data_IF_670433237892
#
_entry.id   IF_670433237892
#
_cell.length_a   1.000
_cell.length_b   1.000
_cell.length_c   1.000
_cell.angle_alpha   90.00
_cell.angle_beta   90.00
_cell.angle_gamma   90.00
#
_symmetry.space_group_name_H-M   'P 1'
#
loop_
_entity.id
_entity.type
_entity.pdbx_description
1 polymer ?
#
# COMPACT_ATOMS: atom_id res chain seq x y z
N UNK A 1 12.77 -38.31 28.94
CA UNK A 1 13.38 -37.24 28.56
C UNK A 1 13.94 -37.21 27.28
N UNK A 2 14.56 -38.16 26.84
CA UNK A 2 14.72 -38.20 25.29
C UNK A 2 14.10 -38.34 24.31
N UNK A 3 12.52 -38.78 24.71
CA UNK A 3 11.24 -39.08 24.25
C UNK A 3 10.90 -37.34 23.45
N UNK A 4 11.05 -36.74 24.50
CA UNK A 4 10.63 -34.94 25.00
C UNK A 4 11.60 -34.09 23.31
N UNK A 5 12.49 -34.59 23.68
CA UNK A 5 13.98 -33.75 22.39
C UNK A 5 13.55 -34.20 21.63
N UNK A 6 13.13 -35.67 21.01
CA UNK A 6 13.13 -36.84 19.70
C UNK A 6 11.78 -35.17 19.26
N UNK A 7 10.78 -35.33 20.20
CA UNK A 7 9.53 -34.26 18.80
C UNK A 7 9.94 -33.19 18.88
N UNK A 8 10.69 -32.38 19.92
CA UNK A 8 11.58 -31.46 19.61
C UNK A 8 11.83 -30.78 18.10
N UNK A 9 12.65 -31.77 17.94
CA UNK A 9 13.72 -31.59 16.85
C UNK A 9 12.95 -32.13 15.68
N UNK A 10 11.74 -33.18 15.71
CA UNK A 10 11.13 -33.74 14.57
C UNK A 10 9.75 -32.12 14.39
N UNK A 11 9.50 -31.67 15.44
CA UNK A 11 8.88 -29.90 15.01
C UNK A 11 9.72 -29.17 14.45
N UNK A 12 11.14 -28.71 14.43
CA UNK A 12 11.86 -27.97 14.08
C UNK A 12 12.63 -28.14 12.88
N UNK A 13 12.64 -29.47 12.52
CA UNK A 13 12.81 -30.51 11.00
C UNK A 13 11.24 -29.97 9.98
N UNK A 14 10.06 -30.90 10.65
CA UNK A 14 9.08 -29.92 10.22
C UNK A 14 8.56 -28.47 9.84
N UNK A 15 9.09 -27.63 10.73
CA UNK A 15 9.15 -26.49 10.16
C UNK A 15 10.15 -25.63 9.31
N UNK A 16 11.53 -26.36 9.00
CA UNK A 16 12.54 -26.15 8.35
C UNK A 16 11.91 -26.65 6.51
N UNK A 17 11.43 -27.74 6.96
CA UNK A 17 10.93 -28.28 5.71
C UNK A 17 9.37 -28.47 4.86
N UNK A 18 8.58 -27.56 5.90
CA UNK A 18 7.86 -26.98 4.97
C UNK A 18 8.00 -24.82 4.59
N UNK A 19 8.97 -24.78 5.17
CA UNK A 19 9.80 -23.70 4.10
C UNK A 19 10.31 -23.94 2.99
N UNK A 20 11.11 -25.55 2.51
CA UNK A 20 11.64 -25.62 1.44
C UNK A 20 10.56 -26.00 0.69
N UNK A 21 9.37 -26.44 0.91
CA UNK A 21 7.95 -27.02 0.08
C UNK A 21 7.70 -26.37 -0.85
N UNK A 22 7.66 -24.41 -0.49
CA UNK A 22 6.75 -23.84 -1.47
C UNK A 22 7.82 -23.42 -2.33
N UNK A 23 8.65 -24.30 -2.69
CA UNK A 23 9.12 -23.89 -4.03
C UNK A 23 9.61 -25.37 -4.55
N UNK A 24 8.70 -26.05 -5.78
CA UNK A 24 8.94 -26.35 -6.98
C UNK A 24 7.51 -26.57 -7.84
N UNK A 25 7.75 -25.66 -9.44
CA UNK A 25 6.85 -26.09 -10.36
C UNK A 25 5.05 -25.77 -10.36
N UNK A 26 5.06 -24.34 -10.30
CA UNK A 26 3.95 -24.20 -11.03
C UNK A 26 3.85 -23.94 -12.29
N UNK A 27 2.96 -25.05 -12.93
CA UNK A 27 2.82 -25.13 -14.46
C UNK A 27 3.01 -23.85 -15.25
N UNK A 28 4.06 -23.82 -16.00
CA UNK A 28 3.61 -22.53 -17.36
C UNK A 28 2.24 -22.46 -17.52
N UNK A 29 1.65 -21.10 -17.15
CA UNK A 29 0.45 -21.05 -17.30
C UNK A 29 0.36 -20.02 -18.78
N UNK A 30 -0.32 -20.48 -19.57
CA UNK A 30 -0.61 -19.89 -21.11
C UNK A 30 -0.81 -18.28 -20.97
N UNK A 31 -1.20 -17.83 -19.63
CA UNK A 31 -1.33 -16.54 -19.68
C UNK A 31 -0.64 -15.97 -18.35
N UNK A 32 0.32 -14.81 -18.92
CA UNK A 32 0.46 -14.15 -17.51
C UNK A 32 0.33 -13.46 -16.72
N UNK A 33 0.40 -13.45 -15.25
CA UNK A 33 -0.61 -12.91 -14.38
C UNK A 33 -0.08 -11.29 -14.71
N UNK A 34 -1.03 -10.52 -14.34
CA UNK A 34 -0.65 -8.69 -14.16
C UNK A 34 -0.30 -8.70 -12.98
N UNK A 35 0.90 -7.45 -13.61
CA UNK A 35 1.68 -7.14 -12.69
C UNK A 35 0.80 -5.99 -11.18
N UNK A 36 1.62 -7.00 -9.86
CA UNK A 36 1.44 -6.78 -8.49
C UNK A 36 1.66 -4.86 -8.59
N UNK A 37 0.29 -4.55 -7.48
CA UNK A 37 0.51 -3.26 -7.48
C UNK A 37 1.81 -2.82 -6.33
N UNK A 38 2.11 -1.41 -6.03
CA UNK A 38 3.49 -1.18 -4.84
C UNK A 38 3.39 -1.78 -3.38
N UNK A 39 2.25 -1.62 -3.06
CA UNK A 39 1.38 -1.93 -1.43
C UNK A 39 1.52 -3.86 -1.54
N UNK A 40 0.89 -4.17 -2.81
CA UNK A 40 1.41 -6.00 -2.59
C UNK A 40 2.69 -6.00 -2.36
N UNK A 41 3.68 -5.75 -3.20
CA UNK A 41 5.20 -5.75 -3.25
C UNK A 41 5.52 -5.62 -1.71
N UNK A 42 5.40 -4.44 -1.07
CA UNK A 42 5.56 -4.18 0.58
C UNK A 42 5.18 -5.21 1.36
N UNK A 43 3.78 -5.82 1.22
CA UNK A 43 3.40 -6.34 1.81
C UNK A 43 3.96 -7.76 1.36
N UNK A 44 4.38 -8.47 0.72
CA UNK A 44 5.13 -9.42 0.38
C UNK A 44 6.18 -9.65 1.38
N UNK A 45 6.93 -8.19 1.31
CA UNK A 45 8.61 -8.41 1.71
C UNK A 45 8.43 -8.33 3.30
N UNK A 46 7.16 -7.88 3.87
CA UNK A 46 6.77 -7.41 5.20
C UNK A 46 6.96 -8.62 5.94
N UNK A 47 5.94 -9.43 4.93
CA UNK A 47 5.62 -11.05 5.22
C UNK A 47 7.20 -11.97 5.48
N UNK A 48 7.77 -11.99 4.79
CA UNK A 48 9.07 -12.90 4.37
C UNK A 48 9.78 -11.82 5.38
N UNK A 49 9.67 -10.54 5.88
CA UNK A 49 11.03 -10.30 6.63
C UNK A 49 9.68 -10.44 8.62
N UNK A 50 8.51 -10.33 9.01
CA UNK A 50 8.54 -11.25 9.63
C UNK A 50 8.59 -12.60 9.89
N UNK A 51 8.64 -13.43 9.00
CA UNK A 51 9.30 -14.51 9.00
C UNK A 51 10.26 -14.97 9.28
N UNK A 52 11.27 -14.22 9.81
CA UNK A 52 12.90 -14.00 9.95
C UNK A 52 13.62 -13.98 8.63
N UNK A 53 13.29 -13.54 7.28
CA UNK A 53 14.12 -13.49 6.24
C UNK A 53 15.27 -12.24 6.44
N UNK A 54 16.57 -12.79 6.05
CA UNK A 54 16.87 -11.26 5.69
C UNK A 54 16.34 -10.10 4.81
N UNK A 55 17.04 -8.87 4.73
CA UNK A 55 16.19 -7.92 3.55
C UNK A 55 16.61 -8.69 2.08
N UNK A 56 17.77 -9.17 1.72
CA UNK A 56 18.30 -9.75 0.30
C UNK A 56 17.34 -10.96 -0.22
N UNK A 57 17.40 -12.03 1.33
CA UNK A 57 15.90 -12.78 1.48
C UNK A 57 14.65 -12.80 1.13
N UNK A 58 14.28 -11.66 1.57
CA UNK A 58 13.23 -11.22 1.18
C UNK A 58 12.60 -10.83 0.32
N UNK A 59 14.14 -9.91 -0.53
CA UNK A 59 13.75 -9.29 -2.24
C UNK A 59 13.86 -10.54 -2.65
N UNK A 60 14.48 -11.63 -2.54
CA UNK A 60 14.67 -12.74 -3.07
C UNK A 60 13.12 -13.18 -3.33
N UNK A 61 12.75 -13.99 -2.32
CA UNK A 61 11.48 -14.05 -2.20
C UNK A 61 9.96 -13.56 -2.76
N UNK A 62 10.09 -11.90 -2.72
CA UNK A 62 8.88 -11.69 -3.92
C UNK A 62 9.51 -11.65 -4.95
N UNK A 63 10.62 -11.61 -5.51
CA UNK A 63 11.12 -11.56 -7.02
C UNK A 63 10.83 -13.35 -7.48
N UNK A 64 10.27 -14.02 -6.40
CA UNK A 64 9.85 -15.64 -6.66
C UNK A 64 8.46 -15.91 -6.63
N UNK A 65 7.50 -14.83 -5.92
CA UNK A 65 6.53 -14.45 -5.67
C UNK A 65 5.86 -14.37 -7.06
N UNK A 66 6.02 -12.83 -7.41
CA UNK A 66 6.05 -12.49 -8.61
C UNK A 66 6.63 -13.03 -10.03
N UNK A 67 7.47 -13.68 -9.70
CA UNK A 67 7.67 -14.75 -10.93
C UNK A 67 6.70 -15.22 -12.03
N UNK A 68 5.87 -15.41 -12.26
CA UNK A 68 4.85 -15.57 -13.15
C UNK A 68 3.97 -14.12 -13.62
N UNK A 69 4.35 -12.95 -13.57
CA UNK A 69 4.01 -11.84 -13.77
C UNK A 69 4.48 -11.43 -15.36
N UNK A 70 3.65 -10.54 -16.14
CA UNK A 70 4.36 -10.30 -17.07
C UNK A 70 5.65 -9.48 -17.29
N UNK A 71 5.94 -8.76 -16.21
CA UNK A 71 7.09 -8.07 -16.03
C UNK A 71 8.05 -8.48 -14.85
N UNK A 72 9.24 -8.53 -15.09
CA UNK A 72 9.77 -9.40 -14.23
C UNK A 72 10.11 -7.81 -12.85
N UNK A 73 10.67 -8.52 -12.03
CA UNK A 73 10.61 -7.31 -10.83
C UNK A 73 12.46 -7.27 -10.50
N UNK A 74 12.74 -7.97 -10.97
CA UNK A 74 14.75 -7.77 -11.04
C UNK A 74 15.25 -7.76 -9.51
N UNK A 75 14.18 -8.65 -8.64
CA UNK A 75 14.62 -7.73 -7.04
C UNK A 75 15.69 -8.99 -7.07
N UNK A 76 15.88 -10.53 -7.83
CA UNK A 76 16.65 -11.27 -7.54
C UNK A 76 17.95 -10.65 -7.85
N UNK A 77 17.99 -9.82 -8.75
CA UNK A 77 19.54 -9.27 -8.94
C UNK A 77 19.85 -8.20 -8.25
N UNK A 78 18.92 -7.29 -7.61
CA UNK A 78 19.08 -6.68 -6.45
C UNK A 78 19.78 -7.33 -4.73
N UNK A 79 18.68 -8.23 -4.91
CA UNK A 79 19.52 -8.95 -3.54
C UNK A 79 20.55 -9.20 -3.73
N UNK A 80 21.29 -10.00 -4.99
CA UNK A 80 22.75 -10.33 -5.34
C UNK A 80 23.66 -9.42 -5.02
N UNK A 81 23.49 -7.87 -5.79
CA UNK A 81 24.26 -6.81 -5.33
C UNK A 81 24.30 -6.84 -4.46
N UNK A 82 23.09 -6.40 -3.43
CA UNK A 82 23.43 -6.23 -2.05
C UNK A 82 24.25 -6.97 -1.42
N UNK A 83 24.27 -8.34 -1.92
CA UNK A 83 25.11 -9.12 -0.79
C UNK A 83 26.32 -8.95 -1.25
N UNK A 84 26.61 -8.73 -2.44
CA UNK A 84 28.08 -8.42 -3.04
C UNK A 84 28.58 -6.75 -2.51
N UNK A 85 27.92 -5.77 -2.12
CA UNK A 85 28.29 -5.07 -1.45
C UNK A 85 27.93 -4.00 -2.33
N UNK A 86 27.32 -4.16 -3.46
CA UNK A 86 27.28 -2.76 -4.03
C UNK A 86 25.94 -2.00 -3.60
N UNK A 87 26.72 -0.05 -4.12
CA UNK A 87 26.00 0.59 -3.17
C UNK A 87 24.04 0.78 -3.33
N UNK A 88 23.58 0.98 -2.38
CA UNK A 88 22.25 0.63 -2.67
C UNK A 88 21.51 1.73 -4.33
N UNK A 89 22.23 2.36 -4.54
CA UNK A 89 21.29 3.03 -5.62
C UNK A 89 22.07 2.53 -7.23
N UNK A 90 23.12 1.92 -7.19
CA UNK A 90 23.73 0.76 -8.33
C UNK A 90 22.39 -0.60 -8.32
N UNK A 91 22.63 -0.96 -7.34
CA UNK A 91 21.61 -1.86 -6.54
C UNK A 91 20.26 -2.14 -7.51
N UNK A 92 19.54 -0.93 -7.14
CA UNK A 92 18.35 -0.86 -7.55
C UNK A 92 18.24 -0.14 -9.04
N UNK A 93 18.89 0.24 -9.84
CA UNK A 93 19.01 1.01 -11.15
C UNK A 93 17.99 0.27 -11.98
N UNK A 94 17.85 -1.23 -12.04
CA UNK A 94 17.62 -2.03 -13.21
C UNK A 94 16.30 -2.49 -12.71
N UNK A 95 15.48 -2.04 -11.60
CA UNK A 95 14.06 -2.41 -10.87
C UNK A 95 13.34 -1.58 -11.63
N UNK A 96 11.89 -1.78 -12.09
CA UNK A 96 10.80 -1.14 -12.54
C UNK A 96 10.28 -0.40 -11.48
N UNK A 97 9.79 0.80 -11.94
CA UNK A 97 9.03 1.82 -11.06
C UNK A 97 8.07 1.47 -10.38
N UNK A 98 7.39 0.68 -11.00
CA UNK A 98 6.49 0.07 -9.20
C UNK A 98 7.39 -0.90 -8.01
N UNK A 99 8.87 -1.00 -8.16
CA UNK A 99 9.20 -1.39 -7.17
C UNK A 99 9.85 -0.38 -6.33
N UNK A 100 9.29 1.16 -6.54
CA UNK A 100 10.11 2.49 -6.06
C UNK A 100 9.98 2.67 -4.36
N UNK A 101 8.39 2.19 -4.12
CA UNK A 101 7.79 2.26 -3.09
C UNK A 101 8.79 1.23 -1.98
N UNK A 102 8.97 0.08 -2.66
CA UNK A 102 9.29 -1.04 -1.71
C UNK A 102 11.23 -0.73 -1.36
N UNK A 103 11.91 0.28 -2.89
CA UNK A 103 13.30 0.87 -2.51
C UNK A 103 13.27 1.87 -1.26
N UNK A 104 12.70 3.02 -1.76
CA UNK A 104 12.39 3.82 -0.95
C UNK A 104 11.91 3.39 0.90
N UNK A 105 11.23 2.38 0.87
CA UNK A 105 10.96 2.03 2.29
C UNK A 105 11.99 0.55 2.75
N UNK A 106 13.01 0.71 1.96
CA UNK A 106 13.53 -0.25 2.38
C UNK A 106 15.20 0.15 2.68
N UNK A 107 15.49 1.45 1.86
CA UNK A 107 17.22 2.34 2.15
C UNK A 107 17.14 2.67 3.35
N UNK A 108 16.55 2.89 4.14
CA UNK A 108 16.30 3.75 5.76
C UNK A 108 17.00 2.32 6.63
N UNK A 109 16.32 1.30 6.40
CA UNK A 109 17.07 0.24 7.30
C UNK A 109 18.28 -0.90 6.55
N UNK A 110 18.76 -0.66 5.36
CA UNK A 110 19.56 -0.60 4.90
C UNK A 110 21.18 0.26 5.24
N UNK A 111 20.85 1.46 5.17
CA UNK A 111 21.57 2.57 5.68
C UNK A 111 21.59 3.01 6.69
N UNK A 112 21.00 2.87 7.63
CA UNK A 112 20.79 3.22 9.20
C UNK A 112 20.42 2.23 10.07
N UNK A 113 20.15 0.96 9.52
CA UNK A 113 19.68 -0.18 10.36
C UNK A 113 18.10 0.18 10.57
N UNK A 114 17.28 0.82 10.20
CA UNK A 114 16.10 1.19 11.04
C UNK A 114 14.90 -0.27 10.69
N UNK A 115 14.33 -0.26 11.56
CA UNK A 115 13.08 -1.27 11.01
C UNK A 115 12.56 -1.57 10.21
N UNK A 116 12.90 -2.48 8.77
CA UNK A 116 11.74 -2.43 8.12
C UNK A 116 10.07 -2.34 7.96
N UNK A 117 10.12 -3.63 8.35
CA UNK A 117 8.73 -4.15 8.91
C UNK A 117 8.06 -2.77 9.41
N UNK A 118 7.71 -1.89 9.90
CA UNK A 118 7.08 -0.21 10.38
C UNK A 118 7.58 0.68 9.34
N UNK A 119 7.97 0.26 8.57
CA UNK A 119 8.67 1.14 7.47
C UNK A 119 7.59 1.04 6.21
N UNK A 120 7.93 -0.56 5.41
CA UNK A 120 6.98 -0.79 4.67
C UNK A 120 5.36 -1.28 4.87
N UNK A 121 5.24 -0.94 6.19
CA UNK A 121 3.87 -0.94 6.74
C UNK A 121 3.12 0.07 6.19
N UNK A 122 4.04 1.48 6.76
CA UNK A 122 3.55 2.84 6.90
C UNK A 122 3.56 2.94 5.28
N UNK A 123 4.64 2.55 4.19
CA UNK A 123 4.23 3.14 2.86
C UNK A 123 3.24 2.22 2.49
N UNK A 124 2.99 1.26 2.55
CA UNK A 124 1.99 0.10 1.80
C UNK A 124 0.34 1.27 2.05
N UNK A 125 0.33 1.34 3.53
CA UNK A 125 -1.15 2.02 4.16
C UNK A 125 -0.86 3.59 3.51
N UNK A 126 -0.12 4.29 3.35
CA UNK A 126 -0.08 5.71 2.50
C UNK A 126 -0.05 5.44 1.38
N UNK A 127 0.60 4.84 0.66
CA UNK A 127 -0.31 4.21 -1.27
C UNK A 127 -1.64 3.59 -1.30
N UNK A 128 -2.89 3.00 -0.66
CA UNK A 128 -3.58 2.98 -0.47
C UNK A 128 -4.68 4.36 0.02
N UNK A 129 -3.73 4.97 0.81
CA UNK A 129 -4.90 6.23 1.02
C UNK A 129 -4.72 7.13 -0.28
N UNK A 130 -3.75 7.15 -0.61
CA UNK A 130 -3.65 8.18 -2.07
C UNK A 130 -4.09 7.51 -3.11
N UNK A 131 -3.73 6.12 -3.31
CA UNK A 131 -5.18 5.63 -4.29
C UNK A 131 -6.66 6.14 -4.20
N UNK A 132 -6.65 5.59 -2.81
CA UNK A 132 -8.22 6.39 -2.04
C UNK A 132 -8.69 7.60 -2.58
N UNK A 133 -7.53 8.70 -2.59
CA UNK A 133 -8.02 10.17 -2.91
C UNK A 133 -8.29 10.41 -3.93
N UNK A 134 -7.02 10.08 -4.49
CA UNK A 134 -7.44 10.13 -5.94
C UNK A 134 -8.67 9.64 -6.58
N UNK A 135 -9.34 8.65 -6.60
CA UNK A 135 -10.61 8.51 -6.96
C UNK A 135 -11.39 9.06 -6.57
N UNK A 136 -11.67 9.84 -4.99
CA UNK A 136 -12.56 10.78 -4.38
C UNK A 136 -12.25 12.12 -5.11
N UNK A 137 -11.49 12.51 -5.09
CA UNK A 137 -11.44 13.82 -6.09
C UNK A 137 -11.86 13.62 -7.58
N UNK A 138 -11.67 13.13 -8.07
CA UNK A 138 -12.91 11.98 -9.68
C UNK A 138 -14.40 12.63 -9.16
N UNK A 139 -14.73 12.19 -7.94
CA UNK A 139 -16.12 12.75 -7.96
C UNK A 139 -16.55 13.37 -6.51
N UNK A 140 -15.47 14.70 -5.96
CA UNK A 140 -15.48 15.70 -5.83
C UNK A 140 -16.48 16.63 -6.67
N UNK A 141 -15.79 16.34 -8.05
CA UNK A 141 -15.98 17.35 -8.51
C UNK A 141 -17.95 17.13 -9.09
N UNK A 142 -18.04 15.99 -9.25
CA UNK A 142 -19.44 15.46 -8.97
C UNK A 142 -20.33 16.48 -8.00
N UNK A 143 -19.85 16.32 -6.70
CA UNK A 143 -20.48 16.33 -5.54
C UNK A 143 -20.48 18.09 -5.36
N UNK A 144 -19.42 19.05 -5.84
CA UNK A 144 -19.31 20.72 -5.37
C UNK A 144 -20.36 20.72 -6.67
N UNK A 145 -20.54 20.36 -7.57
CA UNK A 145 -21.62 20.44 -8.80
C UNK A 145 -23.09 19.90 -8.44
N UNK A 146 -23.58 19.31 -7.36
CA UNK A 146 -24.46 18.97 -6.89
C UNK A 146 -25.08 19.55 -5.67
N UNK A 147 -23.91 20.11 -4.64
CA UNK A 147 -24.20 21.03 -3.23
C UNK A 147 -24.43 22.54 -3.37
N UNK A 148 -23.57 22.87 -4.59
CA UNK A 148 -23.35 24.18 -5.27
C UNK A 148 -25.29 24.88 -5.37
N UNK A 149 -25.83 24.25 -6.50
CA UNK A 149 -27.52 24.35 -6.94
C UNK A 149 -28.31 23.83 -5.91
N UNK A 150 -28.11 22.96 -4.99
CA UNK A 150 -28.75 22.67 -3.59
C UNK A 150 -28.65 23.79 -3.08
N UNK A 151 -27.83 24.40 -2.63
CA UNK A 151 -27.85 25.76 -1.41
C UNK A 151 -27.83 27.09 -1.99
N UNK A 152 -28.05 27.28 -3.55
CA UNK A 152 -28.44 28.46 -4.66
C UNK A 152 -29.99 28.57 -4.73
N UNK A 153 -30.34 27.14 -4.50
CA UNK A 153 -31.61 26.88 -4.50
C UNK A 153 -32.97 27.04 -3.31
N UNK A 154 -32.28 26.50 -2.04
CA UNK A 154 -32.33 27.00 -0.98
C UNK A 154 -32.67 28.45 -0.42
N UNK A 155 -31.84 28.97 -0.56
CA UNK A 155 -31.42 30.55 -0.19
C UNK A 155 -32.60 31.63 -1.38
N UNK A 156 -33.17 31.57 -2.01
CA UNK A 156 -34.16 32.20 -2.27
C UNK A 156 -35.54 31.81 -1.85
N UNK A 157 -35.68 30.35 -1.62
CA UNK A 157 -36.95 30.05 -0.85
C UNK A 157 -37.25 30.32 0.47
N UNK A 158 -35.94 30.42 1.30
CA UNK A 158 -35.87 31.26 2.84
C UNK A 158 -36.37 32.71 2.72
N UNK A 159 -35.24 33.44 2.20
CA UNK A 159 -35.42 34.70 2.26
C UNK A 159 -36.57 35.00 1.58
N UNK A 160 -37.66 34.45 0.63
CA UNK A 160 -39.00 34.44 0.88
C UNK A 160 -39.68 34.36 1.66
N UNK A 161 -39.71 32.88 2.59
CA UNK A 161 -40.37 32.13 3.57
C UNK A 161 -40.26 33.09 4.95
N UNK A 162 -39.05 33.59 4.81
CA UNK A 162 -38.41 33.82 6.50
C UNK A 162 -37.89 34.97 6.85
N UNK A 163 -37.71 35.60 5.60
CA UNK A 163 -36.75 37.27 6.06
C UNK A 163 -37.75 38.48 5.80
N UNK A 164 -38.41 38.42 4.42
CA UNK A 164 -39.71 38.96 4.40
C UNK A 164 -40.95 39.58 5.09
N UNK A 165 -41.59 38.16 6.00
CA UNK A 165 -42.38 38.51 6.70
C UNK A 165 -41.93 38.80 7.98
N UNK A 166 -40.56 38.76 8.29
CA UNK A 166 -40.03 39.67 9.76
C UNK A 166 -40.08 41.07 9.34
N UNK A 167 -39.56 41.23 8.63
CA UNK A 167 -39.08 43.34 8.09
C UNK A 167 -40.19 43.86 7.93
N UNK A 168 -41.72 42.63 7.36
CA UNK A 168 -43.20 43.71 6.89
C UNK A 168 -43.18 43.91 8.39
N UNK A 169 -43.43 42.41 9.37
CA UNK A 169 -43.59 42.80 10.87
C UNK A 169 -43.46 43.79 11.48
N UNK A 170 -41.82 44.05 11.14
CA UNK A 170 -41.20 45.32 12.16
C UNK A 170 -41.26 46.72 11.92
N UNK A 171 -41.22 47.06 10.33
CA UNK A 171 -41.39 47.92 9.48
C UNK A 171 -42.93 48.74 9.48
N UNK A 172 -44.12 47.85 9.83
CA UNK A 172 -45.23 47.91 9.87
C UNK A 172 -45.61 48.63 11.42
N UNK A 173 -44.94 47.70 12.36
CA UNK A 173 -44.49 48.29 13.83
C UNK A 173 -43.99 49.91 13.95
N UNK A 174 -43.31 50.16 12.96
CA UNK A 174 -42.61 51.48 13.36
C UNK A 174 -43.66 52.61 12.54
N UNK A 175 -44.04 52.29 11.30
CA UNK A 175 -45.27 53.09 10.69
C UNK A 175 -46.73 53.39 10.94
N UNK A 176 -46.90 52.83 12.49
CA UNK A 176 -47.94 53.16 13.25
C UNK A 176 -48.27 53.79 14.18
N UNK A 177 -47.22 54.21 14.94
CA UNK A 177 -47.04 55.46 15.50
C UNK A 177 -47.11 56.94 15.49
#
# INVERSE_FOLDING_TARGET
>A
MTLLLGLWIFILAATYTATAVFRRTAPCRPNPLPASDPATLADLARAALLSGASLPAALEAVDTATGEECTATGLALTARLLVLGSPWEEAWAHVPPRCALLRDALEPSWEDGAAPVPLLTRAATSYRSQRSHLAREAAAELGTRLVLPLTLCFLPAFIFLGVVPVIASAGLAFFGS
#
